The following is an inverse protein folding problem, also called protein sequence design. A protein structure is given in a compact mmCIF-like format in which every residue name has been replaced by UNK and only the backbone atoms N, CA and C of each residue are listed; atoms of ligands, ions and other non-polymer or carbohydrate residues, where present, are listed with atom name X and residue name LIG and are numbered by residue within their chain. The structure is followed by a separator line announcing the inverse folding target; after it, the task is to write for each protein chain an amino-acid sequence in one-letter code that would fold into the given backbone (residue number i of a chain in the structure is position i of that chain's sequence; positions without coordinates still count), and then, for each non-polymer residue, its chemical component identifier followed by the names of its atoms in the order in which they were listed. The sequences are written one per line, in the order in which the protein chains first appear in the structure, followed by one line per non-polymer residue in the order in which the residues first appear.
data_IF_872930002209
#
_entry.id   IF_872930002209
#
_cell.length_a   1.000
_cell.length_b   1.000
_cell.length_c   1.000
_cell.angle_alpha   90.00
_cell.angle_beta   90.00
_cell.angle_gamma   90.00
#
_symmetry.space_group_name_H-M   'P 1'
#
loop_
_entity.id
_entity.type
_entity.pdbx_description
1 polymer ?
#
# COMPACT_ATOMS: atom_id res chain seq x y z
N UNK A 1 2.65 -49.68 -28.31
CA UNK A 1 2.49 -48.23 -28.41
C UNK A 1 1.92 -46.95 -28.13
N UNK A 2 2.22 -47.17 -26.38
CA UNK A 2 0.97 -45.90 -25.82
C UNK A 2 1.57 -44.90 -26.33
N UNK A 3 0.22 -43.94 -26.95
CA UNK A 3 0.14 -42.88 -27.24
C UNK A 3 -0.42 -42.08 -25.70
N UNK A 4 0.92 -41.45 -25.07
CA UNK A 4 1.14 -40.23 -24.17
C UNK A 4 1.28 -38.98 -24.58
N UNK A 5 0.45 -38.21 -25.07
CA UNK A 5 0.51 -36.49 -25.08
C UNK A 5 -0.89 -36.54 -25.87
N UNK A 6 -1.42 -35.99 -24.72
CA UNK A 6 -1.88 -34.12 -25.16
C UNK A 6 -2.28 -33.32 -23.68
N UNK A 7 -2.22 -34.06 -22.77
CA UNK A 7 -2.45 -33.49 -21.23
C UNK A 7 -1.28 -32.86 -20.77
N UNK A 8 -0.13 -32.40 -21.50
CA UNK A 8 0.79 -31.42 -21.12
C UNK A 8 0.46 -29.76 -21.55
N UNK A 9 -0.14 -30.05 -23.04
CA UNK A 9 -0.58 -28.03 -23.55
C UNK A 9 -1.68 -27.54 -23.18
N UNK A 10 -2.84 -28.53 -22.58
CA UNK A 10 -4.12 -28.22 -21.99
C UNK A 10 -4.17 -27.64 -20.93
N UNK A 11 -2.98 -28.18 -19.79
CA UNK A 11 -2.81 -27.39 -18.51
C UNK A 11 -1.80 -26.17 -18.13
N UNK A 12 -1.09 -26.25 -19.24
CA UNK A 12 -0.26 -24.74 -19.82
C UNK A 12 -0.63 -23.88 -19.99
N UNK A 13 -2.39 -23.83 -20.88
CA UNK A 13 -2.96 -22.87 -20.55
C UNK A 13 -3.86 -22.45 -19.33
N UNK A 14 -4.24 -23.26 -18.36
CA UNK A 14 -4.85 -23.10 -17.48
C UNK A 14 -3.78 -22.39 -17.21
N UNK A 15 -2.99 -22.05 -17.31
CA UNK A 15 -1.69 -20.92 -15.68
C UNK A 15 -1.17 -20.16 -16.27
N UNK A 16 -1.42 -19.57 -18.01
CA UNK A 16 -0.89 -18.34 -18.66
C UNK A 16 -1.94 -17.45 -18.35
N UNK A 17 -1.48 -16.33 -17.66
CA UNK A 17 -1.92 -15.25 -17.30
C UNK A 17 -2.50 -14.32 -18.38
N UNK A 18 -3.17 -13.60 -18.29
CA UNK A 18 -3.70 -12.80 -18.98
C UNK A 18 -2.41 -12.28 -20.07
N UNK A 19 -2.73 -11.92 -21.42
CA UNK A 19 -1.29 -11.13 -22.29
C UNK A 19 -1.33 -9.91 -21.85
N UNK A 20 0.21 -9.44 -21.68
CA UNK A 20 0.65 -7.92 -21.59
C UNK A 20 0.19 -7.08 -22.61
N UNK A 21 -0.23 -6.43 -22.76
CA UNK A 21 -0.77 -5.39 -23.19
C UNK A 21 -0.20 -3.97 -23.25
N UNK A 22 0.53 -3.63 -24.53
CA UNK A 22 1.47 -2.42 -24.05
C UNK A 22 0.72 -0.76 -24.30
N UNK A 23 -1.14 -1.13 -24.88
CA UNK A 23 -2.02 -0.52 -25.56
C UNK A 23 -2.87 -0.29 -24.73
N UNK A 24 -2.66 -0.85 -23.09
CA UNK A 24 -3.50 -0.63 -22.42
C UNK A 24 -3.14 0.11 -20.69
N UNK A 25 -1.79 0.94 -20.91
CA UNK A 25 -0.95 1.24 -20.08
C UNK A 25 -1.19 2.60 -19.34
N UNK A 26 -1.77 3.25 -18.30
CA UNK A 26 -1.68 4.13 -17.67
C UNK A 26 -1.14 5.34 -18.23
N UNK A 27 -1.30 6.61 -17.86
CA UNK A 27 -0.64 7.62 -18.01
C UNK A 27 0.43 7.23 -17.36
N UNK A 28 1.63 8.51 -17.65
CA UNK A 28 2.99 8.19 -17.19
C UNK A 28 2.54 9.31 -15.55
N UNK A 29 3.57 9.18 -14.69
CA UNK A 29 2.81 9.65 -13.21
C UNK A 29 3.85 10.42 -12.50
N UNK A 30 3.69 11.85 -12.04
CA UNK A 30 4.79 12.51 -11.56
C UNK A 30 4.94 12.20 -10.33
N UNK A 31 6.37 12.57 -9.92
CA UNK A 31 7.13 12.85 -8.40
C UNK A 31 6.83 13.78 -7.45
N UNK A 32 6.39 13.87 -6.71
CA UNK A 32 5.74 14.91 -5.52
C UNK A 32 6.60 14.52 -4.46
N UNK A 33 7.22 16.11 -4.28
CA UNK A 33 7.39 15.92 -3.14
C UNK A 33 7.04 16.96 -2.09
N UNK A 34 6.35 15.85 -1.35
CA UNK A 34 6.14 16.74 0.03
C UNK A 34 6.67 17.00 1.59
N UNK A 35 6.60 18.23 2.45
CA UNK A 35 6.76 17.93 3.46
C UNK A 35 5.93 18.53 4.46
N UNK A 36 6.06 17.76 5.12
CA UNK A 36 5.13 17.53 6.57
C UNK A 36 5.81 17.72 7.74
N UNK A 37 5.90 18.81 8.39
CA UNK A 37 6.29 18.99 9.56
C UNK A 37 5.61 18.62 11.08
N UNK A 38 5.28 16.88 11.31
CA UNK A 38 4.80 16.85 12.09
C UNK A 38 5.28 17.13 13.85
N UNK A 39 4.16 17.54 14.27
CA UNK A 39 4.39 17.83 15.55
C UNK A 39 3.46 16.63 16.88
N UNK A 40 4.89 16.47 17.45
CA UNK A 40 4.40 15.16 18.48
C UNK A 40 3.46 15.42 19.37
N UNK A 41 3.17 16.53 19.52
CA UNK A 41 1.67 17.52 20.31
C UNK A 41 0.87 17.42 20.34
N UNK A 42 0.36 17.78 19.01
CA UNK A 42 -0.82 18.11 18.40
C UNK A 42 -1.17 16.57 17.76
N UNK A 43 -0.21 15.83 17.23
CA UNK A 43 -0.74 14.44 16.70
C UNK A 43 -1.68 13.69 17.68
N UNK A 44 -2.87 13.64 16.69
CA UNK A 44 -4.10 13.15 16.90
C UNK A 44 -3.83 10.80 17.20
N UNK A 45 -3.86 10.55 18.35
CA UNK A 45 -3.76 9.13 18.62
C UNK A 45 -5.24 8.55 18.44
N UNK A 46 -6.46 9.38 18.44
CA UNK A 46 -7.33 9.01 17.74
C UNK A 46 -7.71 8.92 15.84
N UNK A 47 -7.18 9.56 15.32
CA UNK A 47 -7.27 9.75 13.98
C UNK A 47 -8.25 9.10 13.26
N UNK A 48 -8.44 7.99 13.24
CA UNK A 48 -9.31 6.89 12.36
C UNK A 48 -10.48 7.17 13.09
N UNK A 49 -11.49 7.78 12.84
CA UNK A 49 -13.33 7.76 13.42
C UNK A 49 -13.04 7.98 14.74
N UNK A 50 -12.36 8.79 15.17
CA UNK A 50 -11.90 8.49 16.60
C UNK A 50 -11.92 7.31 17.75
N UNK A 51 -11.54 6.53 17.06
CA UNK A 51 -11.30 5.05 17.37
C UNK A 51 -9.96 4.81 17.65
N UNK A 52 -9.37 4.92 19.15
CA UNK A 52 -7.98 4.41 19.47
C UNK A 52 -6.97 3.30 19.10
N UNK A 53 -7.80 2.11 19.56
CA UNK A 53 -7.32 0.95 18.79
C UNK A 53 -7.34 1.11 17.08
N UNK A 54 -8.26 1.31 16.08
CA UNK A 54 -8.06 1.75 14.69
C UNK A 54 -7.07 2.74 14.39
N UNK A 55 -6.74 3.54 14.92
CA UNK A 55 -5.83 4.67 14.87
C UNK A 55 -4.39 3.80 15.06
N UNK A 56 -4.47 3.12 15.67
CA UNK A 56 -2.83 2.32 16.25
C UNK A 56 -2.84 1.19 14.98
N UNK A 57 -4.03 0.86 14.87
CA UNK A 57 -3.59 0.40 13.04
C UNK A 57 -2.82 1.28 11.79
N UNK A 58 -3.50 2.12 12.00
CA UNK A 58 -3.10 3.10 10.78
C UNK A 58 -0.98 3.41 11.57
N UNK A 59 -1.21 3.93 12.23
CA UNK A 59 0.23 3.99 13.03
C UNK A 59 1.28 3.14 12.95
N UNK A 60 0.77 1.81 13.32
CA UNK A 60 1.52 0.62 12.85
C UNK A 60 1.71 0.50 11.33
N UNK A 61 0.77 0.59 10.64
CA UNK A 61 1.45 0.33 8.65
C UNK A 61 2.03 1.71 8.72
N UNK A 62 2.06 2.64 9.06
CA UNK A 62 2.78 3.45 8.76
C UNK A 62 4.20 3.31 9.21
N UNK A 63 4.86 2.52 10.30
CA UNK A 63 5.95 1.77 10.54
C UNK A 63 6.27 1.05 9.64
N UNK A 64 5.20 -0.19 9.06
CA UNK A 64 5.76 -1.50 8.50
C UNK A 64 5.96 -0.98 6.92
N UNK A 65 5.05 -0.09 6.84
CA UNK A 65 5.40 0.73 5.33
C UNK A 65 6.68 1.17 4.83
N UNK A 66 7.20 1.65 5.45
CA UNK A 66 9.04 1.96 5.14
C UNK A 66 9.78 0.75 5.06
N UNK A 67 9.49 -0.12 5.66
CA UNK A 67 10.19 -1.74 4.93
C UNK A 67 9.44 -2.17 4.13
N UNK A 68 8.58 -1.54 3.60
CA UNK A 68 7.35 -2.45 2.36
C UNK A 68 8.04 -1.70 1.19
N UNK A 69 7.91 -0.65 1.15
CA UNK A 69 8.35 0.23 0.46
C UNK A 69 9.71 0.28 -0.02
N UNK A 70 11.16 0.25 0.97
CA UNK A 70 12.28 -0.56 1.08
C UNK A 70 12.74 -1.35 0.08
N UNK A 71 10.98 -2.54 0.07
CA UNK A 71 10.96 -3.94 -0.72
C UNK A 71 11.19 -3.54 -1.85
N UNK A 72 9.86 -2.76 -2.09
CA UNK A 72 9.20 -2.11 -3.14
C UNK A 72 10.40 -1.85 -4.10
N UNK A 73 10.61 -0.69 -3.78
CA UNK A 73 12.04 0.43 -4.73
C UNK A 73 13.38 -1.02 -4.60
N UNK A 74 13.75 -1.46 -3.90
CA UNK A 74 14.77 -2.46 -3.77
C UNK A 74 14.62 -3.77 -5.48
N UNK A 75 13.28 -3.70 -5.10
CA UNK A 75 12.71 -4.58 -6.05
C UNK A 75 12.19 -4.17 -7.59
N UNK A 76 11.56 -3.31 -7.65
CA UNK A 76 11.30 -2.36 -8.74
C UNK A 76 12.90 -1.95 -9.16
N UNK A 77 13.66 -1.57 -8.76
CA UNK A 77 15.39 -1.14 -8.89
C UNK A 77 15.95 -2.29 -9.71
N UNK A 78 15.75 -3.50 -8.77
CA UNK A 78 16.53 -4.65 -9.83
C UNK A 78 15.66 -4.80 -11.13
N UNK A 79 14.64 -5.15 -11.11
CA UNK A 79 13.67 -5.75 -12.24
C UNK A 79 13.75 -4.60 -13.19
N UNK A 80 13.60 -3.08 -12.99
CA UNK A 80 13.68 -2.20 -14.55
C UNK A 80 14.37 -2.38 -15.22
N UNK A 81 16.04 -2.42 -15.06
CA UNK A 81 17.00 -3.23 -15.75
C UNK A 81 16.60 -3.95 -16.78
N UNK A 82 15.82 -4.96 -16.24
CA UNK A 82 15.33 -6.15 -17.55
C UNK A 82 14.20 -5.68 -18.16
N UNK A 83 13.73 -4.28 -18.02
CA UNK A 83 12.27 -4.08 -18.82
C UNK A 83 12.72 -3.56 -20.16
N UNK A 84 12.24 -4.01 -21.22
CA UNK A 84 12.67 -3.42 -22.83
C UNK A 84 11.83 -2.22 -23.00
N UNK A 85 10.46 -2.20 -22.67
CA UNK A 85 9.55 -1.26 -23.13
C UNK A 85 9.93 0.12 -22.24
N UNK A 86 10.43 1.28 -23.08
CA UNK A 86 11.03 2.53 -22.65
C UNK A 86 9.90 2.79 -21.69
N UNK A 87 7.93 3.48 -21.76
CA UNK A 87 7.41 3.59 -21.38
C UNK A 87 7.58 3.04 -20.04
N UNK A 88 7.18 1.54 -19.93
CA UNK A 88 7.03 0.75 -18.63
C UNK A 88 8.54 1.13 -18.09
N UNK A 89 9.78 0.78 -18.11
CA UNK A 89 10.56 1.86 -17.54
C UNK A 89 10.26 2.67 -16.97
N UNK A 90 10.16 4.07 -17.39
CA UNK A 90 10.04 4.94 -17.04
C UNK A 90 8.72 5.27 -16.16
N UNK A 91 7.57 4.42 -16.18
CA UNK A 91 6.69 4.31 -15.00
C UNK A 91 7.21 3.98 -13.62
N UNK A 92 7.95 2.79 -13.76
CA UNK A 92 8.55 2.23 -12.59
C UNK A 92 9.67 2.94 -12.26
N UNK A 93 10.46 4.08 -12.94
CA UNK A 93 11.34 5.10 -12.46
C UNK A 93 10.34 6.13 -11.44
N UNK A 94 9.08 6.22 -11.93
CA UNK A 94 8.20 7.34 -11.32
C UNK A 94 8.02 5.99 -10.21
N UNK A 95 7.31 5.31 -10.01
CA UNK A 95 6.85 4.48 -8.74
C UNK A 95 8.12 4.40 -7.73
N UNK A 96 9.62 4.21 -8.17
CA UNK A 96 10.79 4.32 -7.55
C UNK A 96 10.80 5.56 -6.77
N UNK A 97 10.28 6.78 -7.71
CA UNK A 97 10.56 7.81 -6.76
C UNK A 97 9.26 8.33 -5.72
N UNK A 98 8.58 8.08 -5.86
CA UNK A 98 7.17 8.44 -5.35
C UNK A 98 7.31 7.66 -4.18
N UNK A 99 7.54 6.21 -4.09
CA UNK A 99 7.92 5.39 -2.91
C UNK A 99 9.10 5.49 -2.22
N UNK A 100 10.18 6.17 -2.57
CA UNK A 100 11.28 7.08 -2.03
C UNK A 100 10.75 7.66 -0.83
N UNK A 101 9.70 8.55 -1.44
CA UNK A 101 9.16 9.99 -0.80
C UNK A 101 8.24 9.59 0.53
N UNK A 102 7.21 8.51 -0.25
CA UNK A 102 6.42 7.87 0.68
C UNK A 102 6.95 7.04 1.92
N UNK A 103 8.43 6.55 2.03
CA UNK A 103 8.94 6.44 2.93
C UNK A 103 9.70 7.19 3.72
N UNK A 104 10.31 8.26 3.16
CA UNK A 104 10.76 9.68 3.96
C UNK A 104 9.60 10.49 4.45
N UNK A 105 8.80 10.53 4.19
CA UNK A 105 7.54 11.05 4.87
C UNK A 105 6.89 10.52 5.97
N UNK A 106 6.61 8.83 5.92
CA UNK A 106 6.09 7.70 6.93
C UNK A 106 7.21 7.74 8.00
N UNK A 107 8.74 7.78 7.67
CA UNK A 107 9.81 7.95 8.69
C UNK A 107 9.24 9.20 9.50
N UNK A 108 9.30 10.79 9.21
CA UNK A 108 9.24 11.64 9.69
C UNK A 108 8.12 11.83 10.63
N UNK A 109 6.54 10.71 10.32
CA UNK A 109 5.43 10.77 10.66
C UNK A 109 5.86 9.61 11.74
N UNK A 110 6.75 8.74 12.12
CA UNK A 110 6.94 7.83 13.07
C UNK A 110 8.18 8.41 13.75
N UNK A 111 9.33 9.34 13.64
CA UNK A 111 9.82 9.58 14.80
C UNK A 111 8.42 11.17 15.99
N UNK A 112 7.34 11.08 14.88
CA UNK A 112 6.60 11.76 15.84
C UNK A 112 5.77 11.07 16.76
N UNK A 113 5.09 10.23 16.17
CA UNK A 113 4.58 8.73 16.70
C UNK A 113 5.98 8.19 18.24
N UNK A 114 7.02 7.90 18.03
CA UNK A 114 8.20 7.17 18.61
C UNK A 114 8.05 8.65 19.75
N UNK A 115 8.23 9.95 19.85
CA UNK A 115 8.01 11.24 20.44
C UNK A 115 6.73 11.17 21.46
N UNK A 116 5.62 10.35 20.81
CA UNK A 116 3.72 10.91 21.45
C UNK A 116 3.96 9.31 22.33
N UNK A 117 5.39 8.63 22.58
CA UNK A 117 4.89 7.39 23.19
C UNK A 117 4.63 6.21 22.66
N UNK A 118 4.90 5.98 21.21
CA UNK A 118 4.05 4.75 20.76
C UNK A 118 5.13 3.96 20.73
N UNK A 119 5.24 2.36 20.58
CA UNK A 119 6.38 1.44 20.43
C UNK A 119 7.01 1.53 19.26
N UNK A 120 7.31 2.43 18.48
CA UNK A 120 7.60 2.67 17.29
C UNK A 120 9.09 1.39 17.37
N UNK A 121 10.26 1.64 18.21
CA UNK A 121 11.50 1.30 18.77
C UNK A 121 11.26 -0.42 18.45
N UNK A 122 10.51 -0.61 18.98
CA UNK A 122 9.54 -2.22 19.49
C UNK A 122 9.17 -2.68 17.84
N UNK A 123 8.63 -2.29 17.34
CA UNK A 123 8.05 -2.48 15.97
C UNK A 123 8.68 -2.55 14.66
N UNK A 124 9.86 -2.11 14.65
CA UNK A 124 10.96 -1.51 13.94
C UNK A 124 11.60 -2.62 14.18
N UNK A 125 12.13 -2.91 15.61
CA UNK A 125 12.67 -4.19 15.53
C UNK A 125 12.04 -5.39 14.73
N UNK A 126 10.53 -6.02 15.07
CA UNK A 126 10.36 -6.29 15.07
C UNK A 126 10.08 -6.88 13.12
N UNK A 127 9.70 -5.49 12.34
CA UNK A 127 9.21 -5.49 11.31
C UNK A 127 10.95 -5.59 11.03
N UNK A 128 12.18 -5.61 11.08
CA UNK A 128 13.74 -5.81 10.95
C UNK A 128 13.79 -7.33 10.55
N UNK A 129 13.34 -7.93 11.74
CA UNK A 129 13.29 -9.57 12.04
C UNK A 129 12.21 -9.94 10.69
N UNK A 130 11.11 -10.13 10.41
CA UNK A 130 10.26 -10.29 9.25
C UNK A 130 10.52 -9.86 8.34
N UNK A 131 11.44 -8.83 7.87
CA UNK A 131 12.10 -8.32 5.99
C UNK A 131 13.29 -9.08 6.19
N UNK A 132 14.22 -9.21 7.29
CA UNK A 132 15.77 -9.26 6.95
C UNK A 132 16.08 -10.35 7.10
N UNK A 133 15.42 -11.53 7.97
CA UNK A 133 15.24 -12.75 7.63
C UNK A 133 13.87 -13.59 7.53
N UNK A 134 12.95 -13.37 6.64
CA UNK A 134 12.23 -13.40 6.10
C UNK A 134 12.32 -12.49 4.31
N UNK A 135 11.24 -11.69 4.12
CA UNK A 135 10.99 -11.08 2.86
C UNK A 135 12.18 -11.57 2.04
N UNK A 136 13.20 -10.47 2.71
CA UNK A 136 14.04 -10.17 1.70
C UNK A 136 15.00 -11.23 1.01
N UNK A 137 15.02 -12.25 1.97
CA UNK A 137 15.83 -13.48 1.77
C UNK A 137 14.87 -14.55 -0.01
N UNK A 138 13.68 -13.53 -0.23
CA UNK A 138 12.81 -14.31 -0.86
C UNK A 138 13.62 -14.85 -2.88
N UNK A 139 13.59 -15.00 -3.48
CA UNK A 139 14.61 -15.12 -4.38
C UNK A 139 13.61 -14.21 -5.67
N UNK A 140 14.51 -13.14 -6.03
CA UNK A 140 13.67 -12.31 -7.22
C UNK A 140 12.71 -12.44 -7.80
N UNK A 141 12.00 -13.63 -8.53
CA UNK A 141 10.99 -13.88 -8.61
C UNK A 141 9.49 -13.65 -8.08
N UNK A 142 10.26 -13.79 -6.81
CA UNK A 142 8.68 -14.40 -5.90
C UNK A 142 8.99 -12.38 -5.01
N UNK A 143 9.88 -11.80 -4.82
CA UNK A 143 10.12 -10.52 -4.99
C UNK A 143 8.96 -9.61 -6.07
N UNK A 144 9.49 -10.33 -6.84
CA UNK A 144 8.55 -8.99 -7.83
C UNK A 144 7.29 -9.36 -7.49
N UNK A 145 7.02 -10.86 -7.11
CA UNK A 145 5.20 -11.25 -6.94
C UNK A 145 4.92 -10.76 -5.92
N UNK A 146 5.81 -10.40 -4.74
CA UNK A 146 5.38 -9.85 -3.30
C UNK A 146 5.25 -8.04 -3.88
N UNK A 147 6.35 -7.79 -4.25
CA UNK A 147 5.93 -6.44 -4.71
C UNK A 147 4.47 -6.30 -5.30
N UNK A 148 4.02 -7.03 -6.54
CA UNK A 148 2.73 -6.50 -7.18
C UNK A 148 1.73 -7.37 -6.32
N UNK A 149 1.87 -7.67 -5.18
CA UNK A 149 1.23 -7.86 -4.23
C UNK A 149 0.62 -7.11 -3.25
N UNK A 150 1.85 -6.17 -2.35
CA UNK A 150 1.67 -5.28 -1.66
C UNK A 150 1.12 -3.99 -2.03
N UNK A 151 1.32 -3.85 -3.53
CA UNK A 151 0.77 -2.61 -4.34
C UNK A 151 -0.37 -2.81 -4.79
N UNK A 152 -0.88 -4.32 -4.78
CA UNK A 152 -2.69 -4.48 -5.03
C UNK A 152 -3.25 -4.47 -3.48
N UNK A 153 -2.33 -4.49 -2.59
CA UNK A 153 -3.31 -4.49 -1.37
C UNK A 153 -3.77 -2.66 -0.64
N UNK A 154 -2.17 -1.99 -1.42
CA UNK A 154 -2.08 -0.30 -1.28
C UNK A 154 -3.18 0.39 -1.88
N UNK A 155 -3.52 -0.28 -3.09
CA UNK A 155 -4.49 0.60 -3.83
C UNK A 155 -5.61 0.39 -4.08
N UNK A 156 -5.91 -1.35 -3.54
CA UNK A 156 -7.36 -1.13 -2.57
C UNK A 156 -7.42 -0.41 -1.14
N UNK A 157 -6.74 -0.82 -0.89
CA UNK A 157 -6.67 0.60 0.39
C UNK A 157 -7.45 2.25 -0.01
N UNK A 158 -6.37 2.31 -0.62
CA UNK A 158 -6.39 3.68 -1.21
C UNK A 158 -7.43 3.87 -2.20
N UNK A 159 -8.41 2.94 -3.09
CA UNK A 159 -9.25 3.05 -3.22
C UNK A 159 -10.57 3.41 -2.41
N UNK A 160 -10.54 2.21 -1.24
CA UNK A 160 -11.26 1.88 -0.12
C UNK A 160 -11.54 3.64 0.38
N UNK A 161 -10.35 4.22 0.88
CA UNK A 161 -10.09 6.04 1.56
C UNK A 161 -10.45 7.12 0.40
N UNK A 162 -10.48 6.53 -0.37
CA UNK A 162 -10.42 7.64 -1.59
C UNK A 162 -12.47 7.53 -1.42
N UNK A 163 -13.04 6.33 -1.54
CA UNK A 163 -14.40 6.45 -1.60
C UNK A 163 -14.84 6.86 -0.23
N UNK A 164 -14.24 6.93 0.82
CA UNK A 164 -14.78 7.34 2.08
C UNK A 164 -13.66 8.62 2.50
N UNK A 165 -13.75 9.75 1.80
CA UNK A 165 -12.88 10.64 1.79
C UNK A 165 -13.36 11.35 3.17
N UNK A 166 -14.34 11.61 4.09
CA UNK A 166 -15.13 12.06 5.04
C UNK A 166 -14.51 11.89 6.31
N UNK A 167 -13.90 10.43 6.30
CA UNK A 167 -13.27 9.83 7.30
C UNK A 167 -12.03 10.81 7.68
N UNK A 168 -11.15 11.23 6.76
CA UNK A 168 -10.15 12.32 7.09
C UNK A 168 -10.46 13.19 7.92
N UNK A 169 -11.43 13.97 7.50
CA UNK A 169 -12.01 14.99 8.40
C UNK A 169 -12.60 14.85 9.46
N UNK A 170 -12.42 13.79 10.34
CA UNK A 170 -13.20 13.57 11.54
C UNK A 170 -12.39 13.75 12.05
N UNK A 171 -10.72 13.90 12.13
CA UNK A 171 -9.48 14.14 12.81
C UNK A 171 -9.19 15.53 12.86
N UNK A 172 -8.78 16.50 13.21
CA UNK A 172 -8.87 17.86 13.23
C UNK A 172 -6.84 18.12 12.87
N UNK A 173 -6.25 16.88 12.75
CA UNK A 173 -4.38 16.97 12.62
C UNK A 173 -4.70 16.71 10.91
N UNK A 174 -4.33 18.36 10.78
CA UNK A 174 -4.37 18.30 8.86
C UNK A 174 -2.98 17.42 8.47
N UNK A 175 -1.85 17.43 9.11
CA UNK A 175 -0.92 16.80 8.74
C UNK A 175 -1.11 15.06 8.78
N UNK A 176 -1.58 14.44 10.02
CA UNK A 176 -1.86 13.28 9.87
C UNK A 176 -2.75 12.97 8.48
N UNK A 177 -3.88 13.83 8.50
CA UNK A 177 -4.72 13.77 6.82
C UNK A 177 -3.90 13.77 5.70
N UNK A 178 -3.02 15.08 5.44
CA UNK A 178 -2.18 14.97 4.69
C UNK A 178 -1.37 13.99 3.73
N UNK A 179 -0.29 13.52 4.75
CA UNK A 179 -0.12 12.49 4.07
C UNK A 179 -0.90 10.98 3.51
N UNK A 180 -1.83 10.97 4.63
CA UNK A 180 -2.59 9.60 4.32
C UNK A 180 -3.60 10.19 2.78
N UNK A 181 -4.40 10.98 2.50
CA UNK A 181 -4.63 11.54 1.49
C UNK A 181 -3.64 11.59 0.43
N UNK A 182 -2.41 12.05 0.34
CA UNK A 182 -1.48 12.30 -0.81
C UNK A 182 -0.72 10.52 -0.56
N UNK A 183 -0.68 10.22 0.43
CA UNK A 183 -0.11 8.30 -0.26
C UNK A 183 -1.04 7.69 -1.29
N UNK A 184 -2.50 7.68 -0.25
CA UNK A 184 -4.18 7.17 -1.54
C UNK A 184 -3.84 7.90 -2.59
N UNK A 185 -3.62 8.84 -3.14
CA UNK A 185 -3.93 9.53 -3.89
C UNK A 185 -2.71 8.75 -5.25
N UNK A 186 -1.41 8.37 -4.61
CA UNK A 186 -0.22 7.76 -5.43
C UNK A 186 0.02 6.23 -5.01
N UNK A 187 -0.91 5.88 -4.41
CA UNK A 187 -0.71 4.65 -4.49
C UNK A 187 -2.13 3.91 -5.81
N UNK A 188 -3.07 4.78 -5.88
CA UNK A 188 -4.37 4.44 -6.88
C UNK A 188 -3.02 4.77 -8.19
N UNK A 189 -2.58 5.50 -8.38
CA UNK A 189 -1.29 6.09 -10.06
C UNK A 189 -0.56 4.70 -9.60
N UNK A 190 -0.16 3.56 -8.74
CA UNK A 190 0.67 2.73 -8.93
C UNK A 190 0.22 1.25 -9.49
N UNK A 191 -1.00 1.40 -8.96
CA UNK A 191 -1.97 0.38 -9.25
C UNK A 191 -1.71 -0.46 -10.05
N UNK A 192 -1.59 -0.53 -11.27
CA UNK A 192 -1.23 -1.10 -12.82
C UNK A 192 0.25 -1.33 -12.84
N UNK A 193 1.18 -0.87 -12.16
CA UNK A 193 2.70 -0.70 -12.49
C UNK A 193 3.06 -1.36 -12.21
N UNK A 194 3.26 -2.11 -11.07
CA UNK A 194 3.98 -3.36 -10.40
C UNK A 194 3.45 -4.28 -10.90
N UNK A 195 1.78 -4.93 -11.37
CA UNK A 195 1.52 -6.03 -11.61
C UNK A 195 1.95 -5.77 -13.32
N UNK A 196 1.88 -4.71 -13.96
CA UNK A 196 2.49 -4.89 -15.58
C UNK A 196 3.96 -5.24 -15.76
N UNK A 197 4.63 -5.01 -14.57
CA UNK A 197 5.90 -5.23 -14.12
C UNK A 197 6.22 -7.04 -14.22
N UNK A 198 5.64 -7.44 -13.68
CA UNK A 198 5.37 -8.91 -13.14
C UNK A 198 4.84 -9.78 -14.49
N UNK A 199 3.53 -9.32 -15.10
CA UNK A 199 3.50 -9.56 -16.31
C UNK A 199 4.38 -9.49 -17.63
N UNK A 200 5.20 -8.72 -17.51
CA UNK A 200 5.87 -8.25 -18.43
C UNK A 200 7.33 -9.62 -18.38
N UNK A 201 7.29 -9.31 -17.00
CA UNK A 201 8.64 -10.19 -16.89
C UNK A 201 8.98 -11.26 -16.39
N UNK A 202 7.78 -12.08 -15.64
CA UNK A 202 7.70 -13.27 -15.28
C UNK A 202 6.12 -14.02 -15.72
N UNK A 203 5.01 -13.37 -15.78
CA UNK A 203 3.32 -13.76 -16.30
C UNK A 203 3.06 -15.33 -16.13
N UNK A 204 4.00 -15.82 -14.21
CA UNK A 204 3.70 -16.89 -13.96
C UNK A 204 2.37 -16.53 -12.95
N UNK A 205 1.39 -17.31 -12.97
CA UNK A 205 -0.02 -17.23 -12.72
C UNK A 205 0.45 -17.64 -11.12
N UNK A 206 0.96 -19.07 -10.72
CA UNK A 206 0.93 -20.05 -9.75
C UNK A 206 2.14 -19.31 -8.56
N UNK A 207 3.13 -18.46 -9.35
CA UNK A 207 3.91 -17.45 -8.31
C UNK A 207 3.40 -15.98 -8.11
N UNK A 208 2.48 -15.59 -9.02
CA UNK A 208 2.16 -14.49 -8.79
C UNK A 208 0.78 -14.64 -7.28
N UNK A 209 0.20 -15.25 -7.45
CA UNK A 209 -0.60 -15.90 -6.25
C UNK A 209 0.13 -16.24 -5.10
N UNK A 210 1.52 -16.91 -4.85
CA UNK A 210 2.26 -16.89 -4.42
C UNK A 210 2.74 -15.67 -3.76
N UNK A 211 3.09 -14.59 -4.19
CA UNK A 211 3.36 -13.87 -3.66
C UNK A 211 2.45 -12.64 -2.65
N UNK A 212 1.20 -12.86 -3.73
CA UNK A 212 -0.31 -12.58 -2.72
C UNK A 212 -0.42 -12.74 -1.32
N UNK A 213 -0.08 -14.31 -0.61
CA UNK A 213 -0.51 -14.25 0.68
C UNK A 213 0.74 -13.92 1.45
N UNK A 214 1.94 -13.92 1.52
CA UNK A 214 2.80 -13.17 2.40
C UNK A 214 2.26 -11.50 2.50
N UNK A 215 1.91 -10.54 1.45
CA UNK A 215 1.54 -9.26 1.76
C UNK A 215 0.43 -9.81 2.19
N UNK A 216 -0.85 -10.16 1.78
CA UNK A 216 -2.06 -10.79 3.12
C UNK A 216 -1.87 -10.75 4.45
N UNK A 217 -0.99 -11.75 4.40
CA UNK A 217 -0.51 -11.99 5.75
C UNK A 217 0.16 -10.75 6.40
N UNK A 218 0.91 -10.02 6.12
CA UNK A 218 1.54 -8.86 6.85
C UNK A 218 0.51 -7.90 6.54
N UNK A 219 0.09 -7.49 5.93
CA UNK A 219 -0.88 -6.47 5.94
C UNK A 219 -2.31 -7.03 7.05
N UNK A 220 -2.85 -7.61 6.55
CA UNK A 220 -3.90 -7.94 7.11
C UNK A 220 -4.18 -8.64 8.66
N UNK A 221 -2.83 -9.19 8.82
CA UNK A 221 -2.50 -10.61 9.63
C UNK A 221 -1.74 -9.63 10.90
N UNK A 222 -0.08 -9.64 10.29
CA UNK A 222 0.93 -9.04 11.50
C UNK A 222 0.14 -8.20 11.98
N UNK A 223 0.42 -6.79 11.04
CA UNK A 223 -0.03 -5.20 11.28
C UNK A 223 -0.93 -4.79 12.32
N UNK A 224 -2.38 -6.11 12.45
CA UNK A 224 -3.40 -5.79 12.92
C UNK A 224 -3.12 -6.61 14.24
N UNK A 225 -2.22 -8.02 14.26
CA UNK A 225 -1.68 -8.26 15.39
C UNK A 225 -0.93 -7.25 16.17
N UNK A 226 -0.27 -6.47 15.76
CA UNK A 226 1.03 -5.63 15.79
C UNK A 226 0.11 -4.77 16.83
N UNK A 227 -0.85 -3.96 16.29
CA UNK A 227 -1.53 -2.55 16.20
C UNK A 227 -2.50 -2.92 17.78
N UNK A 228 -2.53 -4.00 18.32
CA UNK A 228 -3.14 -4.68 19.74
C UNK A 228 -2.49 -4.14 20.64
N UNK A 229 -0.96 -3.99 20.06
CA UNK A 229 -0.39 -3.72 21.61
C UNK A 229 0.21 -2.25 21.88
N UNK A 230 -0.65 -1.02 20.78
CA UNK A 230 -0.23 0.24 20.63
C UNK A 230 -0.47 0.53 22.06
N UNK A 231 -2.33 0.50 22.44
CA UNK A 231 -2.90 1.40 23.51
C UNK A 231 -2.68 0.42 25.10
N UNK A 232 -2.13 -0.46 24.96
CA UNK A 232 -1.69 -1.17 25.99
C UNK A 232 -0.24 -0.94 26.48
N UNK A 233 0.75 -0.63 25.68
CA UNK A 233 2.25 -0.45 25.73
C UNK A 233 2.10 1.13 26.35
N UNK A 234 1.46 2.19 26.29
CA UNK A 234 1.18 3.51 26.49
C UNK A 234 0.54 3.44 27.74
N UNK A 235 -0.66 2.01 28.16
CA UNK A 235 -1.12 2.26 29.49
C UNK A 235 -2.05 1.33 29.76
N UNK A 236 -0.56 0.43 30.41
CA UNK A 236 -1.05 -0.95 30.88
C UNK A 236 -2.26 -1.62 31.53
N UNK A 237 -2.85 -0.26 32.28
CA UNK A 237 -4.41 -0.67 32.67
C UNK A 237 -5.39 -0.63 31.88
N UNK A 238 -5.24 -0.66 30.42
CA UNK A 238 -6.28 -0.13 29.56
C UNK A 238 -6.79 -2.41 29.21
N UNK A 239 -5.70 -3.10 29.68
CA UNK A 239 -5.59 -4.67 30.00
C UNK A 239 -7.04 -4.98 30.64
N UNK A 240 -7.25 -4.22 31.36
CA UNK A 240 -8.35 -4.76 32.35
C UNK A 240 -9.48 -3.47 32.03
N UNK A 241 -9.56 -2.27 31.24
CA UNK A 241 -10.63 -1.65 30.69
C UNK A 241 -11.92 -1.86 30.17
N UNK A 242 -12.70 -2.07 30.35
CA UNK A 242 -13.95 -1.93 29.79
C UNK A 242 -14.43 -1.19 28.32
N UNK A 243 -13.74 0.16 28.53
CA UNK A 243 -14.11 0.96 27.86
C UNK A 243 -12.90 0.59 26.33
N UNK A 244 -12.17 0.19 26.60
CA UNK A 244 -10.75 -0.16 25.55
C UNK A 244 -11.28 -1.45 24.73
N UNK A 245 -11.52 -2.28 25.49
CA UNK A 245 -12.39 -3.48 24.70
C UNK A 245 -13.66 -3.56 23.88
N UNK A 246 -14.39 -2.04 24.52
CA UNK A 246 -15.74 -1.89 23.95
C UNK A 246 -15.02 -0.84 22.70
N UNK A 247 -13.75 -0.12 22.50
CA UNK A 247 -12.88 0.42 21.04
C UNK A 247 -12.39 -0.98 20.57
N UNK A 248 -11.74 -1.89 20.88
CA UNK A 248 -11.70 -3.12 20.16
C UNK A 248 -12.57 -3.51 19.48
N UNK A 249 -13.23 -3.92 19.95
CA UNK A 249 -14.42 -4.25 19.35
C UNK A 249 -14.95 -3.47 18.25
N UNK A 250 -15.08 -2.56 18.46
CA UNK A 250 -15.40 -1.27 17.36
C UNK A 250 -14.83 -1.43 16.30
N UNK A 251 -13.33 -1.16 16.74
CA UNK A 251 -12.50 -0.99 15.87
C UNK A 251 -12.26 -2.24 15.13
N UNK A 252 -12.09 -3.12 15.12
CA UNK A 252 -12.62 -4.39 14.72
C UNK A 252 -13.82 -4.97 13.55
N UNK A 253 -14.89 -4.06 14.31
CA UNK A 253 -15.86 -3.72 13.02
C UNK A 253 -15.62 -2.60 12.03
N UNK A 254 -14.62 -1.28 12.11
CA UNK A 254 -14.07 -0.65 11.41
C UNK A 254 -13.22 -0.98 10.17
N UNK A 255 -12.33 -2.24 11.30
CA UNK A 255 -11.27 -2.84 10.02
C UNK A 255 -11.99 -3.44 9.29
N UNK A 256 -13.09 -4.37 10.02
CA UNK A 256 -13.26 -5.72 9.34
C UNK A 256 -14.73 -6.23 8.87
N UNK A 257 -15.71 -5.57 9.39
CA UNK A 257 -17.13 -4.99 9.54
C UNK A 257 -17.50 -5.15 7.75
N UNK A 258 -18.19 -6.23 6.84
CA UNK A 258 -18.59 -6.21 5.67
C UNK A 258 -19.51 -5.49 4.84
N UNK A 259 -20.33 -4.32 5.41
CA UNK A 259 -20.47 -2.99 4.94
C UNK A 259 -19.57 -2.14 4.96
N UNK A 260 -19.20 -1.12 5.85
CA UNK A 260 -18.22 -0.10 5.95
C UNK A 260 -17.13 -0.30 6.42
N UNK A 261 -16.87 -1.73 6.53
CA UNK A 261 -15.11 -2.13 7.18
C UNK A 261 -13.95 -1.94 6.17
N UNK A 262 -13.14 -1.15 6.05
CA UNK A 262 -11.70 -1.18 5.43
C UNK A 262 -11.53 -2.58 4.50
N UNK A 263 -11.41 -3.35 5.28
CA UNK A 263 -10.97 -4.70 4.56
C UNK A 263 -12.13 -5.48 4.74
N UNK A 264 -13.48 -5.38 5.21
CA UNK A 264 -14.50 -6.34 5.09
C UNK A 264 -15.52 -6.30 3.64
N UNK A 265 -15.33 -5.23 4.03
CA UNK A 265 -16.30 -4.29 2.64
C UNK A 265 -15.33 -4.20 1.36
N UNK A 266 -14.10 -4.54 1.48
CA UNK A 266 -13.37 -4.33 0.22
C UNK A 266 -12.87 -5.33 -0.07
N UNK A 267 -13.42 -6.57 0.60
CA UNK A 267 -12.87 -8.38 0.63
C UNK A 267 -12.90 -8.80 -0.39
N UNK A 268 -14.19 -8.49 -1.54
CA UNK A 268 -14.08 -8.93 -3.10
C UNK A 268 -13.14 -8.62 -3.92
N UNK A 269 -12.38 -7.15 -3.72
CA UNK A 269 -11.82 -6.43 -5.02
C UNK A 269 -10.23 -7.22 -4.09
N UNK A 270 -10.18 -7.02 -2.59
CA UNK A 270 -9.12 -8.05 -2.32
C UNK A 270 -8.55 -9.02 -3.25
N UNK A 271 -9.61 -10.42 -3.11
CA UNK A 271 -9.37 -11.50 -3.89
C UNK A 271 -9.69 -11.66 -4.95
N UNK A 272 -9.99 -10.62 -6.13
CA UNK A 272 -10.05 -10.47 -7.29
C UNK A 272 -8.44 -10.76 -7.87
N UNK A 273 -8.02 -10.25 -7.65
CA UNK A 273 -5.99 -10.50 -7.57
C UNK A 273 -5.68 -11.87 -7.76
N UNK A 274 -6.48 -13.06 -7.47
CA UNK A 274 -6.63 -14.14 -7.48
C UNK A 274 -7.04 -15.01 -8.74
N UNK A 275 -7.80 -14.15 -9.90
CA UNK A 275 -8.57 -14.38 -10.66
C UNK A 275 -7.72 -14.56 -12.11
N UNK A 276 -7.52 -15.94 -12.51
CA UNK A 276 -6.55 -15.98 -13.83
C UNK A 276 -6.43 -14.69 -14.76
N UNK A 277 -7.70 -14.27 -15.04
CA UNK A 277 -8.03 -13.32 -16.15
C UNK A 277 -7.48 -11.68 -15.24
N UNK A 278 -7.36 -11.66 -13.80
CA UNK A 278 -7.53 -10.20 -13.37
C UNK A 278 -6.69 -9.24 -14.07
N UNK A 279 -7.17 -8.11 -13.52
CA UNK A 279 -6.18 -6.85 -14.31
C UNK A 279 -6.87 -5.62 -13.29
N UNK A 280 -5.60 -4.57 -12.49
CA UNK A 280 -5.91 -3.93 -11.49
C UNK A 280 -7.34 -2.69 -12.47
N UNK A 281 -6.64 -2.57 -13.39
CA UNK A 281 -7.56 -1.91 -14.51
C UNK A 281 -9.08 -2.21 -14.50
N UNK A 282 -9.49 -3.62 -13.96
CA UNK A 282 -10.93 -4.07 -14.04
C UNK A 282 -11.58 -3.06 -13.09
N UNK A 283 -10.67 -2.49 -12.48
CA UNK A 283 -11.21 -1.61 -11.30
C UNK A 283 -11.31 -0.45 -11.81
N UNK A 284 -11.76 0.15 -12.05
CA UNK A 284 -11.73 1.79 -12.92
C UNK A 284 -11.53 2.78 -12.12
N UNK A 285 -10.39 3.44 -11.96
CA UNK A 285 -10.44 4.91 -10.51
C UNK A 285 -10.36 5.96 -10.93
N UNK A 286 -10.60 6.21 -12.44
CA UNK A 286 -9.97 7.38 -13.30
C UNK A 286 -10.66 8.48 -13.02
N UNK A 287 -12.21 8.14 -12.81
CA UNK A 287 -12.89 9.40 -12.31
C UNK A 287 -12.51 10.12 -10.63
N UNK A 288 -12.32 9.05 -10.22
CA UNK A 288 -11.71 9.21 -8.57
C UNK A 288 -10.72 9.89 -8.62
N UNK A 289 -9.59 9.36 -9.76
CA UNK A 289 -8.47 10.27 -9.33
C UNK A 289 -8.24 11.02 -10.27
N UNK A 290 -9.17 11.79 -11.15
CA UNK A 290 -8.90 12.80 -11.51
C UNK A 290 -9.72 14.36 -9.95
N UNK A 291 -11.09 13.46 -9.71
CA UNK A 291 -11.70 14.15 -8.34
C UNK A 291 -10.13 15.06 -7.54
N UNK A 292 -9.72 13.73 -6.98
CA UNK A 292 -8.67 13.64 -5.91
C UNK A 292 -7.36 14.38 -6.50
N UNK A 293 -6.98 14.62 -7.92
CA UNK A 293 -6.45 15.11 -8.28
C UNK A 293 -6.62 16.85 -7.87
N UNK A 294 -8.04 17.05 -8.71
CA UNK A 294 -8.01 18.46 -8.27
C UNK A 294 -8.44 18.57 -7.03
N UNK A 295 -8.98 18.16 -6.02
CA UNK A 295 -9.46 18.29 -4.61
C UNK A 295 -8.02 18.41 -3.78
N UNK A 296 -6.67 17.95 -4.10
CA UNK A 296 -5.43 17.76 -3.14
C UNK A 296 -4.55 18.62 -3.94
N UNK A 297 -4.34 18.87 -5.29
CA UNK A 297 -3.59 19.26 -6.19
C UNK A 297 -3.65 20.48 -6.51
N UNK A 298 -5.06 21.02 -6.44
CA UNK A 298 -5.24 22.38 -7.34
C UNK A 298 -4.50 23.48 -6.77
N UNK A 299 -3.96 24.01 -7.55
CA UNK A 299 -2.89 25.42 -7.03
C UNK A 299 -2.71 26.14 -5.97
N UNK A 300 -4.16 27.08 -6.26
CA UNK A 300 -4.91 27.86 -5.66
C UNK A 300 -5.48 27.41 -4.16
N UNK A 301 -5.96 26.26 -3.75
CA UNK A 301 -6.99 25.53 -3.07
C UNK A 301 -7.03 23.98 -2.17
N UNK A 302 -6.23 23.56 -3.40
CA UNK A 302 -5.83 22.24 -3.33
C UNK A 302 -5.82 21.97 -1.49
N UNK A 303 -5.52 20.77 -0.67
CA UNK A 303 -5.30 20.17 0.70
C UNK A 303 -4.19 20.16 0.78
N UNK A 304 -3.10 19.95 -0.26
CA UNK A 304 -1.79 19.53 -0.37
C UNK A 304 -1.07 20.30 -1.03
N UNK A 305 -1.47 21.52 -1.41
CA UNK A 305 -0.85 22.62 -2.26
C UNK A 305 -0.07 22.97 -0.92
N UNK A 306 0.12 23.97 0.22
CA UNK A 306 0.40 24.40 1.08
C UNK A 306 2.13 23.48 1.16
N UNK A 307 1.95 21.91 0.64
CA UNK A 307 2.85 20.92 1.49
C UNK A 307 4.14 20.86 0.34
N UNK A 308 3.90 21.02 -1.14
CA UNK A 308 4.01 20.54 -2.21
C UNK A 308 5.54 21.29 -2.49
N UNK A 309 6.31 20.56 -2.17
CA UNK A 309 7.66 21.73 -2.59
C UNK A 309 8.18 21.56 -3.73
N UNK A 310 8.20 20.71 -4.47
CA UNK A 310 8.45 20.30 -5.98
C UNK A 310 7.54 19.38 -6.89
N UNK A 311 7.46 18.72 -8.23
CA UNK A 311 6.82 18.36 -8.73
C UNK A 311 7.90 18.05 -10.37
N UNK A 312 7.66 16.85 -10.80
CA UNK A 312 8.47 16.82 -11.51
C UNK A 312 8.08 15.31 -12.16
N UNK A 313 8.24 14.80 -13.91
CA UNK A 313 7.85 13.72 -14.50
C UNK A 313 9.58 13.26 -14.88
N UNK A 314 9.89 11.72 -14.50
CA UNK A 314 10.97 11.53 -14.96
C UNK A 314 11.03 11.89 -16.55
N UNK A 315 12.09 11.61 -17.36
CA UNK A 315 12.00 11.61 -19.06
C UNK A 315 12.05 10.53 -19.44
N UNK A 316 10.97 10.26 -20.30
CA UNK A 316 11.50 8.89 -21.44
C UNK A 316 12.50 9.05 -21.63
N UNK A 317 13.14 7.56 -21.83
CA UNK A 317 14.50 7.11 -22.11
C UNK A 317 14.14 6.42 -23.51
N UNK A 318 14.01 6.55 -24.93
CA UNK A 318 14.26 5.44 -25.94
C UNK A 318 16.04 4.83 -26.24
#
# INVERSE_FOLDING_TARGET
MMITKPFKKSVAKIFAAAPFSLENQAAIIPIRHLHLDFDSKTLDDRFYLNAEQASAYFASLSIFLTFGEDLVIDTARYHRDLIKDPLLKQRVTSLIGQEALHSKVHEDLNDAYLARGLPVKLFRFLAGLVFEYGLNRLPQPMKLSLMAGIEHFTAVLAEYMMNHEDMFFKSQDEKQRAIWMWHMLEESEHKDIAYDVYQHLSNNYALRIAGFFPALITILGLISAASLIVPIYREPKKLFSLAHWKDVRRSAGLMFGLEDGVYGSSWKHIFDYLRPDFHPNDHDTSAFLAYYKERLLNPVDGILTPYITKEFTPKLKV
#
